data_IF_744388926285
#
_entry.id   IF_744388926285
#
_cell.length_a   1.000
_cell.length_b   1.000
_cell.length_c   1.000
_cell.angle_alpha   90.00
_cell.angle_beta   90.00
_cell.angle_gamma   90.00
#
_symmetry.space_group_name_H-M   'P 1'
#
loop_
_entity.id
_entity.type
_entity.pdbx_description
1 polymer ?
#
# COMPACT_ATOMS: atom_id res chain seq x y z
N UNK A 1 31.90 -22.11 -10.03
CA UNK A 1 31.19 -20.71 -10.63
C UNK A 1 29.95 -21.38 -9.79
N UNK A 2 29.43 -22.17 -10.56
CA UNK A 2 28.03 -22.69 -9.47
C UNK A 2 27.73 -22.40 -8.07
N UNK A 3 29.17 -22.63 -7.48
CA UNK A 3 29.06 -22.14 -6.14
C UNK A 3 29.08 -20.37 -5.27
N UNK A 4 29.21 -19.98 -6.72
CA UNK A 4 29.55 -18.12 -6.82
C UNK A 4 28.03 -18.04 -6.27
N UNK A 5 26.82 -17.83 -7.27
CA UNK A 5 25.63 -17.00 -7.49
C UNK A 5 25.08 -17.78 -6.78
N UNK A 6 24.30 -18.80 -5.88
CA UNK A 6 24.23 -19.66 -4.56
C UNK A 6 24.99 -19.03 -3.27
N UNK A 7 26.03 -18.77 -3.53
CA UNK A 7 27.02 -18.31 -2.06
C UNK A 7 26.24 -16.67 -2.44
N UNK A 8 26.04 -16.03 -3.67
CA UNK A 8 25.66 -14.67 -3.40
C UNK A 8 24.01 -14.65 -2.88
N UNK A 9 23.72 -15.54 -3.45
CA UNK A 9 22.13 -15.84 -2.28
C UNK A 9 22.14 -15.77 -0.86
N UNK A 10 23.22 -16.93 -0.53
CA UNK A 10 23.19 -17.07 1.08
C UNK A 10 24.21 -16.14 1.67
N UNK A 11 24.57 -15.23 1.06
CA UNK A 11 25.14 -13.70 1.42
C UNK A 11 23.94 -12.86 2.55
N UNK A 12 24.17 -12.65 3.11
CA UNK A 12 22.58 -11.52 3.31
C UNK A 12 23.21 -10.32 3.21
N UNK A 13 24.42 -9.99 3.31
CA UNK A 13 24.71 -8.66 2.66
C UNK A 13 24.35 -8.55 1.48
N UNK A 14 25.02 -9.42 0.20
CA UNK A 14 24.80 -9.05 -1.26
C UNK A 14 23.36 -9.15 -0.96
N UNK A 15 22.55 -10.18 -0.74
CA UNK A 15 21.30 -10.33 -0.95
C UNK A 15 20.55 -8.95 -0.63
N UNK A 16 20.63 -8.52 0.42
CA UNK A 16 20.15 -6.72 0.65
C UNK A 16 20.60 -6.00 0.20
N UNK A 17 21.65 -5.79 -0.42
CA UNK A 17 21.81 -4.48 -1.25
C UNK A 17 21.25 -5.00 -2.54
N UNK A 18 21.07 -6.46 -3.13
CA UNK A 18 20.06 -6.38 -4.63
C UNK A 18 18.85 -6.30 -4.10
N UNK A 19 18.08 -6.25 -2.90
CA UNK A 19 16.84 -6.26 -2.88
C UNK A 19 16.20 -4.64 -2.51
N UNK A 20 17.76 -4.16 -1.82
CA UNK A 20 17.39 -2.41 -2.10
C UNK A 20 17.69 -1.69 -3.12
N UNK A 21 18.80 -2.15 -3.65
CA UNK A 21 18.65 -1.53 -5.23
C UNK A 21 17.41 -2.29 -6.28
N UNK A 22 16.89 -3.15 -5.95
CA UNK A 22 15.42 -3.43 -6.76
C UNK A 22 14.22 -3.17 -6.36
N UNK A 23 14.29 -2.04 -5.06
CA UNK A 23 13.18 -1.75 -4.49
C UNK A 23 13.08 0.11 -5.14
N UNK A 24 14.43 0.55 -5.42
CA UNK A 24 15.13 1.71 -6.17
C UNK A 24 14.00 1.30 -7.31
N UNK A 25 14.43 0.64 -8.43
CA UNK A 25 14.28 0.51 -9.76
C UNK A 25 13.50 -0.03 -10.26
N UNK A 26 12.61 -0.46 -9.34
CA UNK A 26 11.35 -1.44 -9.07
C UNK A 26 10.22 -0.62 -10.27
N UNK A 27 9.25 -0.76 -11.42
CA UNK A 27 8.63 -0.37 -11.44
C UNK A 27 7.03 -0.34 -10.65
N UNK A 28 7.24 -1.05 -9.74
CA UNK A 28 6.19 -0.94 -8.26
C UNK A 28 6.43 0.26 -7.58
N UNK A 29 5.67 0.93 -7.43
CA UNK A 29 5.89 2.13 -6.27
C UNK A 29 5.06 2.22 -4.85
N UNK A 30 4.85 1.41 -3.78
CA UNK A 30 4.11 1.30 -2.83
C UNK A 30 3.41 2.49 -2.67
N UNK A 31 2.61 3.08 -2.85
CA UNK A 31 1.86 4.11 -2.74
C UNK A 31 1.46 4.50 -1.23
N UNK A 32 1.15 3.97 -0.20
CA UNK A 32 0.76 3.99 1.13
C UNK A 32 2.21 4.05 1.70
N UNK A 33 3.22 4.22 1.31
CA UNK A 33 4.81 4.93 1.96
C UNK A 33 4.66 6.61 1.60
N UNK A 34 3.82 7.25 0.91
CA UNK A 34 3.82 8.39 0.67
C UNK A 34 2.65 9.09 1.22
N UNK A 35 1.61 8.01 1.51
CA UNK A 35 0.27 9.02 2.27
C UNK A 35 0.06 8.70 3.32
N UNK A 36 0.77 7.41 4.60
CA UNK A 36 0.55 7.11 5.56
C UNK A 36 1.68 7.88 5.99
N UNK A 37 1.59 8.04 7.57
CA UNK A 37 2.37 8.43 8.64
C UNK A 37 3.68 7.30 8.44
N UNK A 38 4.51 7.78 9.51
CA UNK A 38 6.00 6.79 9.35
C UNK A 38 5.24 5.47 10.41
N UNK A 39 6.04 4.50 10.00
CA UNK A 39 5.49 3.13 10.80
C UNK A 39 6.01 3.39 12.05
N UNK A 40 4.79 3.59 13.23
CA UNK A 40 5.39 2.93 14.63
C UNK A 40 5.19 1.51 15.21
N UNK A 41 5.73 1.56 16.25
CA UNK A 41 6.47 0.17 16.41
C UNK A 41 5.21 0.06 17.58
N UNK A 42 4.53 -1.30 17.58
CA UNK A 42 3.83 -1.48 18.37
C UNK A 42 4.12 -3.00 19.36
N UNK A 43 4.43 -3.17 20.16
CA UNK A 43 4.60 -4.46 20.83
C UNK A 43 3.56 -5.29 21.19
N UNK A 44 2.14 -4.82 21.35
CA UNK A 44 0.92 -5.79 21.47
C UNK A 44 0.67 -5.89 19.78
N UNK A 45 -0.29 -7.00 19.79
CA UNK A 45 -0.93 -7.11 18.85
C UNK A 45 -2.09 -6.30 18.76
N UNK A 46 -2.75 -5.46 19.50
CA UNK A 46 -3.51 -4.53 19.47
C UNK A 46 -3.13 -3.15 19.37
N UNK A 47 -3.90 -2.62 18.85
CA UNK A 47 -3.55 -1.11 18.79
C UNK A 47 -4.97 -0.08 19.65
N UNK A 48 -5.10 0.93 19.76
CA UNK A 48 -5.72 2.01 20.88
C UNK A 48 -5.14 3.30 19.42
N UNK A 49 -6.23 4.03 19.05
CA UNK A 49 -5.82 5.31 18.46
C UNK A 49 -7.15 6.00 18.85
N UNK A 50 -6.86 7.24 19.55
CA UNK A 50 -7.95 8.30 19.86
C UNK A 50 -7.94 8.60 18.84
N UNK A 51 -9.40 8.77 18.35
CA UNK A 51 -9.95 9.77 17.39
C UNK A 51 -10.71 10.89 17.78
N UNK A 52 -9.66 12.21 17.83
CA UNK A 52 -10.66 13.53 17.86
C UNK A 52 -11.07 13.98 16.84
N UNK A 53 -12.59 13.85 17.39
CA UNK A 53 -13.34 15.03 15.78
C UNK A 53 -13.01 16.01 16.35
N UNK A 54 -12.07 16.94 15.11
CA UNK A 54 -11.49 18.24 15.34
C UNK A 54 -13.10 19.29 15.32
N UNK A 55 -13.62 19.80 15.99
CA UNK A 55 -15.25 20.22 16.15
C UNK A 55 -14.33 21.78 15.27
N UNK A 56 -15.21 22.39 13.91
CA UNK A 56 -14.72 23.24 13.57
C UNK A 56 -14.54 24.76 14.52
N UNK A 57 -13.87 24.99 14.38
CA UNK A 57 -13.76 26.63 15.14
C UNK A 57 -14.78 27.64 15.27
N UNK A 58 -15.58 27.32 16.41
CA UNK A 58 -16.81 27.85 16.27
C UNK A 58 -16.21 29.54 16.40
N UNK A 59 -17.29 30.33 15.84
CA UNK A 59 -17.41 31.83 15.84
C UNK A 59 -17.86 32.11 17.78
N UNK A 60 -16.80 32.86 17.99
CA UNK A 60 -17.20 33.42 19.51
C UNK A 60 -18.64 34.18 19.61
N UNK A 61 -19.29 33.95 20.80
CA UNK A 61 -20.88 34.86 21.00
C UNK A 61 -20.15 35.94 21.36
N UNK A 62 -20.74 36.87 20.74
CA UNK A 62 -20.84 38.48 21.84
C UNK A 62 -21.78 38.08 22.99
N UNK A 63 -22.02 38.68 23.43
CA UNK A 63 -22.35 38.69 25.35
C UNK A 63 -22.16 40.37 25.51
N UNK A 64 -23.65 40.77 26.27
CA UNK A 64 -23.58 41.51 27.17
C UNK A 64 -22.49 41.29 28.33
N UNK A 65 -22.57 42.93 28.55
CA UNK A 65 -21.42 42.86 29.53
C UNK A 65 -22.00 42.35 30.96
N UNK A 66 -22.95 41.82 30.92
CA UNK A 66 -23.52 41.19 32.61
C UNK A 66 -23.93 39.67 31.69
N UNK A 67 -23.83 39.23 30.85
CA UNK A 67 -24.65 38.04 30.35
C UNK A 67 -23.77 37.12 30.10
N UNK A 68 -24.67 35.64 30.96
CA UNK A 68 -24.27 34.81 31.08
C UNK A 68 -23.20 34.15 29.77
N UNK A 69 -21.82 33.33 29.95
CA UNK A 69 -21.55 33.06 28.86
C UNK A 69 -22.13 31.46 28.20
N UNK A 70 -21.92 31.46 27.35
CA UNK A 70 -22.48 30.26 26.54
C UNK A 70 -21.56 29.26 26.68
N UNK A 71 -21.66 28.10 27.41
CA UNK A 71 -21.35 26.54 27.92
C UNK A 71 -20.94 26.09 26.25
N UNK A 72 -19.94 25.95 26.18
CA UNK A 72 -19.51 24.42 24.68
C UNK A 72 -18.92 23.53 25.70
N UNK A 73 -19.37 22.65 24.70
CA UNK A 73 -19.13 21.25 25.24
C UNK A 73 -17.90 20.73 24.00
N UNK A 74 -17.24 20.02 24.66
CA UNK A 74 -15.48 19.48 24.02
C UNK A 74 -16.28 18.52 22.67
N UNK A 75 -15.47 18.42 22.04
CA UNK A 75 -15.72 17.23 21.10
C UNK A 75 -15.50 15.79 21.77
N UNK A 76 -16.46 15.34 21.45
CA UNK A 76 -16.33 13.29 22.29
C UNK A 76 -14.59 12.92 21.19
N UNK A 77 -14.37 12.11 22.14
CA UNK A 77 -13.29 11.45 22.15
C UNK A 77 -13.63 9.93 21.66
N UNK A 78 -13.56 9.45 20.01
CA UNK A 78 -13.74 8.37 20.14
C UNK A 78 -12.01 7.70 20.21
N UNK A 79 -12.39 6.08 20.51
CA UNK A 79 -11.49 5.09 20.00
C UNK A 79 -11.63 4.18 19.43
N UNK A 80 -10.56 3.88 18.82
CA UNK A 80 -10.38 3.10 17.58
C UNK A 80 -9.50 1.87 18.11
N UNK A 81 -10.17 0.53 18.15
CA UNK A 81 -9.19 -0.23 18.91
C UNK A 81 -9.45 -1.22 17.66
N UNK A 82 -8.12 -1.95 17.73
CA UNK A 82 -8.49 -3.27 16.20
C UNK A 82 -6.77 -4.32 16.60
N UNK A 83 -7.13 -5.33 16.17
CA UNK A 83 -5.95 -6.27 16.05
C UNK A 83 -5.00 -5.99 14.99
N UNK A 84 -3.32 -6.59 15.19
CA UNK A 84 -2.63 -6.02 14.15
C UNK A 84 -2.42 -7.37 13.64
N UNK A 85 -2.99 -7.62 12.49
CA UNK A 85 -2.56 -8.88 11.18
C UNK A 85 -0.97 -9.06 10.94
N UNK A 86 -0.58 -10.12 10.70
CA UNK A 86 0.62 -10.72 10.60
C UNK A 86 0.59 -10.50 8.64
N UNK A 87 0.82 -9.65 7.72
CA UNK A 87 1.01 -9.59 6.25
C UNK A 87 2.31 -10.72 6.02
N UNK A 88 2.24 -11.40 5.84
CA UNK A 88 3.52 -12.74 5.01
C UNK A 88 3.22 -13.55 3.89
N UNK A 89 3.60 -13.70 2.85
CA UNK A 89 3.80 -14.45 1.89
C UNK A 89 5.15 -15.76 1.71
N UNK A 90 4.84 -16.78 1.53
CA UNK A 90 6.08 -17.93 1.38
C UNK A 90 6.03 -18.59 -0.12
N UNK A 91 7.26 -18.39 -0.70
CA UNK A 91 7.55 -18.75 -1.91
C UNK A 91 8.48 -20.18 -2.09
N UNK A 92 7.52 -20.75 -2.79
CA UNK A 92 8.68 -22.26 -3.01
C UNK A 92 9.06 -22.34 -4.55
N UNK A 93 10.25 -22.79 -4.19
CA UNK A 93 10.80 -23.12 -5.19
C UNK A 93 10.81 -24.20 -5.48
N UNK A 94 9.83 -24.77 -6.57
CA UNK A 94 9.77 -25.80 -7.08
C UNK A 94 10.76 -26.82 -8.08
N UNK A 95 10.97 -27.88 -8.60
CA UNK A 95 11.93 -28.75 -9.31
C UNK A 95 12.13 -27.82 -10.70
N UNK A 96 10.93 -27.46 -11.06
CA UNK A 96 10.66 -26.79 -12.69
C UNK A 96 11.40 -25.73 -12.39
N UNK A 97 11.41 -24.74 -11.48
CA UNK A 97 12.46 -23.44 -11.24
C UNK A 97 13.78 -23.74 -11.21
N UNK A 98 14.11 -24.36 -10.08
CA UNK A 98 15.46 -25.31 -10.48
C UNK A 98 16.02 -25.47 -11.69
N UNK A 99 14.97 -26.52 -12.46
CA UNK A 99 15.81 -27.02 -13.49
C UNK A 99 15.97 -25.86 -14.69
N UNK A 100 15.28 -25.04 -14.59
CA UNK A 100 15.11 -23.86 -15.38
C UNK A 100 16.23 -23.01 -14.76
N UNK A 101 16.82 -23.20 -13.62
CA UNK A 101 17.40 -22.03 -13.36
C UNK A 101 19.44 -22.67 -13.67
N UNK A 102 19.28 -24.21 -13.51
CA UNK A 102 20.52 -24.74 -13.96
C UNK A 102 20.51 -24.89 -15.83
N UNK A 103 19.33 -24.66 -16.61
CA UNK A 103 19.33 -24.62 -17.69
C UNK A 103 19.72 -23.48 -18.20
N UNK A 104 19.52 -22.25 -17.69
CA UNK A 104 20.24 -20.75 -18.16
C UNK A 104 21.63 -20.53 -17.34
N UNK A 105 21.68 -21.27 -15.95
CA UNK A 105 23.32 -21.03 -15.67
C UNK A 105 24.42 -22.12 -16.81
N UNK A 106 23.70 -23.45 -16.96
CA UNK A 106 24.53 -24.01 -18.34
C UNK A 106 25.02 -23.30 -18.82
N UNK A 107 23.77 -22.60 -19.89
CA UNK A 107 24.13 -21.47 -21.36
C UNK A 107 24.99 -20.59 -21.12
N UNK A 108 24.65 -19.95 -19.71
CA UNK A 108 25.84 -19.12 -19.76
C UNK A 108 27.59 -19.54 -19.47
N UNK A 109 27.52 -20.92 -18.80
CA UNK A 109 28.76 -21.33 -18.61
C UNK A 109 29.47 -22.54 -20.24
N UNK A 110 28.62 -22.47 -20.98
CA UNK A 110 28.74 -22.86 -22.21
C UNK A 110 29.28 -21.81 -22.99
N UNK A 111 28.51 -20.21 -23.16
CA UNK A 111 28.66 -19.41 -23.63
C UNK A 111 30.07 -18.77 -23.20
N UNK A 112 30.37 -18.12 -21.99
CA UNK A 112 31.62 -18.27 -21.41
C UNK A 112 32.67 -19.28 -21.72
N UNK A 113 32.94 -20.26 -21.66
CA UNK A 113 33.56 -21.25 -22.01
C UNK A 113 34.02 -21.53 -23.64
N UNK A 114 33.21 -21.46 -24.65
CA UNK A 114 33.41 -21.45 -25.99
C UNK A 114 33.76 -20.30 -26.87
N UNK A 115 33.99 -18.71 -26.16
CA UNK A 115 34.45 -17.97 -27.17
C UNK A 115 33.90 -17.59 -28.03
N UNK A 116 34.07 -16.50 -28.83
CA UNK A 116 33.23 -16.54 -29.74
C UNK A 116 32.14 -15.16 -29.41
N UNK A 117 31.85 -15.49 -28.13
CA UNK A 117 30.36 -14.05 -27.73
C UNK A 117 31.36 -12.60 -27.22
N UNK A 118 30.83 -11.69 -27.51
CA UNK A 118 30.95 -10.22 -27.27
C UNK A 118 30.82 -10.16 -25.55
N UNK A 119 31.31 -9.11 -24.91
CA UNK A 119 31.17 -9.21 -23.62
C UNK A 119 30.36 -8.57 -23.26
N UNK A 120 29.41 -7.78 -24.25
CA UNK A 120 27.64 -7.51 -24.01
C UNK A 120 26.79 -8.74 -24.15
N UNK A 121 27.47 -9.72 -24.80
CA UNK A 121 26.04 -10.59 -24.96
C UNK A 121 26.14 -11.68 -23.76
N UNK A 122 27.47 -11.82 -23.07
CA UNK A 122 27.63 -12.36 -21.59
C UNK A 122 27.35 -11.52 -20.64
N UNK A 123 27.41 -10.41 -20.80
CA UNK A 123 26.73 -9.97 -19.55
C UNK A 123 25.24 -9.76 -19.89
N UNK A 124 24.80 -9.62 -20.74
CA UNK A 124 23.01 -9.70 -20.99
C UNK A 124 22.56 -10.83 -20.42
N UNK A 125 23.39 -12.20 -20.92
CA UNK A 125 22.86 -13.08 -19.93
C UNK A 125 23.40 -13.60 -19.02
N UNK A 126 24.32 -13.11 -18.09
CA UNK A 126 24.45 -12.94 -16.66
C UNK A 126 23.05 -12.30 -16.16
N UNK A 127 22.55 -10.80 -16.63
CA UNK A 127 21.67 -10.63 -16.08
C UNK A 127 20.35 -10.94 -15.86
N UNK A 128 20.25 -11.90 -17.35
CA UNK A 128 19.10 -12.91 -17.17
C UNK A 128 19.08 -14.31 -16.22
N UNK A 129 20.45 -14.68 -15.83
CA UNK A 129 19.98 -15.60 -15.07
C UNK A 129 19.92 -14.75 -13.37
N UNK A 130 20.48 -13.52 -13.27
CA UNK A 130 20.57 -13.14 -11.96
C UNK A 130 19.02 -12.49 -11.78
N UNK A 131 18.11 -11.65 -12.92
CA UNK A 131 17.14 -11.79 -12.75
C UNK A 131 15.70 -12.93 -12.64
N UNK A 132 15.92 -14.11 -13.03
CA UNK A 132 15.59 -15.42 -12.89
C UNK A 132 15.92 -15.82 -11.56
N UNK A 133 17.15 -16.46 -10.76
CA UNK A 133 17.21 -16.76 -9.74
C UNK A 133 16.75 -15.42 -8.28
N UNK A 134 16.64 -14.07 -8.76
CA UNK A 134 15.82 -13.27 -7.65
C UNK A 134 14.56 -13.11 -7.63
N UNK A 135 13.85 -13.52 -8.58
CA UNK A 135 12.47 -13.44 -9.08
C UNK A 135 11.54 -13.75 -8.26
N UNK A 136 11.68 -15.05 -6.69
CA UNK A 136 10.76 -15.13 -5.88
C UNK A 136 11.02 -14.42 -4.73
N UNK A 137 12.41 -14.04 -4.76
CA UNK A 137 12.73 -12.79 -3.72
C UNK A 137 12.17 -11.46 -4.16
N UNK A 138 11.92 -10.81 -4.93
CA UNK A 138 11.42 -9.89 -5.43
C UNK A 138 9.66 -9.81 -5.43
N UNK A 139 9.34 -10.89 -5.55
CA UNK A 139 7.61 -11.29 -5.26
C UNK A 139 7.77 -11.36 -3.80
N UNK A 140 8.30 -12.17 -3.06
CA UNK A 140 8.39 -12.12 -1.49
C UNK A 140 7.58 -10.40 -0.62
N UNK A 141 9.17 -9.89 -1.07
CA UNK A 141 9.32 -8.40 -1.35
C UNK A 141 8.08 -7.93 -1.69
N UNK A 142 7.65 -7.78 -2.55
CA UNK A 142 6.68 -6.68 -3.17
C UNK A 142 4.97 -7.32 -2.84
N UNK A 143 5.21 -8.33 -2.40
CA UNK A 143 3.67 -9.37 -2.26
C UNK A 143 3.17 -8.07 -0.54
N UNK A 144 3.81 -8.29 0.31
CA UNK A 144 3.21 -7.49 1.40
C UNK A 144 2.95 -6.18 0.99
N UNK A 145 3.60 -5.47 0.75
CA UNK A 145 3.50 -4.02 0.56
C UNK A 145 2.16 -3.70 -0.99
N UNK A 146 2.23 -4.77 -1.76
CA UNK A 146 0.56 -4.76 -2.70
C UNK A 146 -0.29 -4.97 -1.54
N UNK A 147 -0.30 -5.76 -0.51
CA UNK A 147 -1.62 -5.72 0.33
C UNK A 147 -1.48 -5.09 1.49
N UNK A 148 -0.64 -4.23 1.32
CA UNK A 148 -1.36 -2.92 2.22
C UNK A 148 -1.68 -1.24 1.56
N UNK A 149 -1.07 -1.53 0.12
CA UNK A 149 -1.47 -0.65 -0.43
C UNK A 149 -3.32 -0.93 -1.27
N UNK A 150 -3.31 -2.74 -1.40
CA UNK A 150 -4.96 -2.66 -1.37
C UNK A 150 -5.69 -2.66 -0.26
N UNK A 151 -5.23 -2.57 0.80
CA UNK A 151 -6.05 -1.97 2.49
C UNK A 151 -6.15 -0.49 2.49
N UNK A 152 -4.62 -0.04 1.95
CA UNK A 152 -5.33 1.36 2.37
C UNK A 152 -6.21 2.48 0.91
N UNK A 153 -6.49 1.37 -0.03
CA UNK A 153 -7.15 2.14 -0.92
C UNK A 153 -8.61 1.46 -0.61
N UNK A 154 -9.11 0.14 -0.46
CA UNK A 154 -10.23 -0.11 0.51
C UNK A 154 -10.61 0.91 1.55
N UNK A 155 -9.74 1.00 2.16
CA UNK A 155 -9.92 1.68 3.51
C UNK A 155 -10.55 3.40 2.99
N UNK A 156 -9.99 3.48 2.10
CA UNK A 156 -10.38 5.20 1.38
C UNK A 156 -11.44 5.20 0.61
N UNK A 157 -11.48 4.06 -0.13
CA UNK A 157 -12.64 4.21 -0.87
C UNK A 157 -14.06 3.39 -0.10
N UNK A 158 -13.95 3.04 0.40
CA UNK A 158 -15.12 2.25 1.19
C UNK A 158 -15.63 2.73 2.79
N UNK A 159 -14.69 2.93 3.34
CA UNK A 159 -14.49 3.71 4.62
C UNK A 159 -14.13 2.36 5.81
N UNK A 160 -13.98 1.10 4.94
CA UNK A 160 -13.88 -0.14 5.88
C UNK A 160 -12.38 -0.89 4.92
N UNK A 161 -11.83 -1.34 5.86
CA UNK A 161 -11.01 -2.33 5.49
C UNK A 161 -11.53 -3.88 5.74
N UNK A 162 -11.58 -4.69 4.87
CA UNK A 162 -12.32 -6.09 5.10
C UNK A 162 -10.96 -7.18 4.75
N UNK A 163 -10.33 -7.92 5.42
CA UNK A 163 -9.84 -9.50 5.13
C UNK A 163 -10.60 -10.51 5.29
N UNK A 164 -10.74 -11.34 4.81
CA UNK A 164 -11.72 -12.25 4.49
C UNK A 164 -11.06 -12.78 3.49
N UNK A 165 -11.79 -14.66 3.35
CA UNK A 165 -11.48 -15.72 2.32
C UNK A 165 -11.51 -15.03 0.75
N UNK A 166 -12.35 -14.07 0.50
CA UNK A 166 -12.67 -13.68 -0.47
C UNK A 166 -11.40 -13.59 -1.35
N UNK A 167 -10.55 -11.97 -0.24
CA UNK A 167 -9.80 -11.23 -0.87
C UNK A 167 -8.57 -12.06 0.10
N UNK A 168 -8.12 -12.86 0.45
CA UNK A 168 -6.86 -14.03 1.21
C UNK A 168 -7.65 -15.33 1.27
N UNK A 169 -7.22 -15.91 0.43
CA UNK A 169 -8.10 -17.22 0.23
C UNK A 169 -7.01 -18.12 0.90
N UNK A 170 -5.80 -17.98 1.41
CA UNK A 170 -4.75 -18.68 2.11
C UNK A 170 -5.19 -18.69 3.44
N UNK A 171 -5.42 -17.79 3.97
CA UNK A 171 -5.78 -17.23 5.28
C UNK A 171 -6.91 -17.36 5.74
N UNK A 172 -6.90 -18.23 7.17
CA UNK A 172 -7.98 -18.17 8.23
C UNK A 172 -8.55 -17.51 9.46
N UNK A 173 -8.25 -15.55 8.53
CA UNK A 173 -8.65 -14.93 9.45
C UNK A 173 -9.26 -13.64 8.38
N UNK A 174 -10.50 -13.66 9.32
CA UNK A 174 -11.32 -12.18 8.91
C UNK A 174 -11.55 -11.19 10.00
N UNK A 175 -11.04 -10.30 9.56
CA UNK A 175 -11.29 -8.95 10.40
C UNK A 175 -11.93 -7.61 9.06
N UNK A 176 -12.77 -6.80 9.93
CA UNK A 176 -13.14 -5.65 9.27
C UNK A 176 -13.08 -4.60 10.12
N UNK A 177 -11.72 -3.13 9.51
CA UNK A 177 -11.56 -2.38 10.13
C UNK A 177 -12.47 -1.07 10.02
N UNK A 178 -13.40 -0.56 10.65
CA UNK A 178 -13.66 0.56 10.54
C UNK A 178 -12.97 1.94 10.55
N UNK A 179 -12.58 2.77 9.63
CA UNK A 179 -11.99 3.76 9.85
C UNK A 179 -12.99 5.17 10.01
N UNK A 180 -13.74 4.90 9.90
CA UNK A 180 -14.85 5.59 10.40
C UNK A 180 -15.14 6.84 9.26
N UNK A 181 -14.81 6.92 7.91
CA UNK A 181 -14.79 7.39 7.00
C UNK A 181 -16.07 7.77 6.78
N UNK A 182 -16.66 9.03 6.65
CA UNK A 182 -17.94 9.51 5.75
C UNK A 182 -17.93 8.95 4.29
N UNK A 183 -18.97 7.98 4.27
CA UNK A 183 -19.11 7.71 2.65
C UNK A 183 -20.11 8.81 2.39
N UNK A 184 -20.23 9.34 1.31
CA UNK A 184 -21.24 10.53 1.07
C UNK A 184 -21.88 10.06 -0.71
N UNK A 185 -23.48 9.56 -1.36
CA UNK A 185 -23.07 8.98 -2.59
C UNK A 185 -23.76 10.35 -3.27
N UNK A 186 -23.38 10.38 -4.92
CA UNK A 186 -23.77 11.40 -5.83
C UNK A 186 -25.07 10.77 -5.96
N UNK A 187 -26.25 12.29 -6.16
CA UNK A 187 -27.29 12.54 -6.37
C UNK A 187 -28.02 11.72 -7.51
N UNK A 188 -27.13 11.50 -8.56
CA UNK A 188 -26.98 10.79 -9.61
C UNK A 188 -26.19 10.02 -9.96
N UNK A 189 -25.91 8.74 -10.42
CA UNK A 189 -25.06 7.90 -10.95
C UNK A 189 -24.24 8.70 -11.94
N UNK A 190 -22.90 9.16 -12.13
CA UNK A 190 -21.80 10.10 -12.51
C UNK A 190 -22.04 9.03 -14.30
N UNK A 191 -22.54 8.16 -14.25
CA UNK A 191 -22.32 7.34 -15.93
C UNK A 191 -23.73 7.72 -16.65
N UNK A 192 -24.76 8.26 -16.23
CA UNK A 192 -25.54 8.81 -16.19
C UNK A 192 -26.04 10.44 -17.02
N UNK A 193 -26.67 10.16 -18.52
CA UNK A 193 -26.29 10.78 -18.72
C UNK A 193 -27.07 12.95 -18.81
N UNK A 194 -27.65 12.70 -17.10
CA UNK A 194 -28.08 13.86 -16.63
C UNK A 194 -26.76 14.14 -15.30
N UNK A 195 -25.91 13.22 -14.73
CA UNK A 195 -25.28 13.39 -14.17
C UNK A 195 -24.48 14.70 -13.87
N UNK A 196 -24.48 15.60 -12.62
CA UNK A 196 -23.73 16.99 -13.08
C UNK A 196 -22.30 16.52 -11.75
N UNK A 197 -21.27 15.89 -12.03
CA UNK A 197 -20.29 15.48 -11.14
C UNK A 197 -19.64 16.45 -10.75
N UNK A 198 -19.30 17.81 -11.41
CA UNK A 198 -18.60 18.84 -11.03
C UNK A 198 -19.66 19.97 -9.54
N UNK A 199 -21.09 19.77 -9.98
CA UNK A 199 -21.87 19.76 -8.82
C UNK A 199 -21.62 19.66 -8.14
N UNK A 200 -21.50 18.38 -7.99
CA UNK A 200 -21.53 17.43 -6.34
C UNK A 200 -20.41 17.62 -5.82
N UNK A 201 -19.26 17.50 -7.05
CA UNK A 201 -17.70 17.91 -6.23
C UNK A 201 -17.57 19.64 -5.11
N UNK A 202 -18.45 20.19 -6.06
CA UNK A 202 -18.83 21.47 -5.75
C UNK A 202 -19.25 21.33 -4.19
N UNK A 203 -20.56 20.85 -3.85
CA UNK A 203 -21.41 20.55 -2.60
C UNK A 203 -20.56 19.87 -1.57
N UNK A 204 -19.82 18.90 -2.25
CA UNK A 204 -19.36 18.19 -1.07
C UNK A 204 -18.13 19.60 -0.74
N UNK A 205 -17.48 20.10 -1.52
CA UNK A 205 -16.59 21.14 -1.18
C UNK A 205 -16.84 22.16 0.05
N UNK A 206 -18.17 22.00 -0.59
CA UNK A 206 -18.67 23.37 0.65
C UNK A 206 -19.29 22.74 1.97
N UNK A 207 -19.79 21.20 1.79
CA UNK A 207 -20.21 20.90 3.10
C UNK A 207 -19.12 20.64 4.06
N UNK A 208 -18.15 20.26 3.32
CA UNK A 208 -16.37 20.26 4.37
C UNK A 208 -15.84 21.88 4.84
N UNK A 209 -16.55 22.60 3.98
CA UNK A 209 -15.94 23.63 4.70
C UNK A 209 -17.12 24.46 5.66
N UNK A 210 -18.24 24.10 5.98
CA UNK A 210 -19.03 24.41 6.47
C UNK A 210 -18.95 23.25 8.00
N UNK A 211 -18.01 22.39 8.28
CA UNK A 211 -17.53 21.27 9.09
C UNK A 211 -15.63 22.30 9.57
N UNK A 212 -15.91 23.47 8.93
CA UNK A 212 -14.27 23.27 8.83
C UNK A 212 -13.15 22.30 8.94
N UNK A 213 -13.64 21.74 7.49
CA UNK A 213 -12.33 20.70 6.97
C UNK A 213 -12.29 21.34 5.58
N UNK A 214 -11.24 21.19 4.78
CA UNK A 214 -10.65 21.37 3.67
C UNK A 214 -10.52 20.52 2.68
N UNK A 215 -10.65 20.01 1.75
CA UNK A 215 -10.41 19.12 0.57
C UNK A 215 -9.11 19.57 0.01
N UNK A 216 -8.13 18.85 0.54
CA UNK A 216 -6.68 18.78 0.17
C UNK A 216 -6.80 18.47 -1.60
N UNK A 217 -6.95 17.21 -1.43
CA UNK A 217 -7.17 16.07 -3.17
C UNK A 217 -8.12 15.70 -3.18
N UNK A 218 -8.25 15.37 -4.47
CA UNK A 218 -9.92 14.23 -5.12
C UNK A 218 -8.83 13.10 -6.27
N UNK A 219 -8.99 11.87 -5.92
CA UNK A 219 -8.61 11.20 -6.66
C UNK A 219 -9.92 10.07 -7.75
N UNK A 220 -9.64 9.82 -8.49
CA UNK A 220 -11.01 9.51 -9.57
C UNK A 220 -10.17 8.30 -10.60
N UNK A 221 -11.03 7.18 -10.42
CA UNK A 221 -10.51 6.38 -11.55
C UNK A 221 -10.00 7.32 -12.87
N UNK A 222 -9.51 6.72 -14.13
CA UNK A 222 -9.16 6.78 -14.91
C UNK A 222 -10.23 6.84 -15.77
N UNK A 223 -11.08 5.95 -15.88
CA UNK A 223 -12.50 6.01 -16.51
C UNK A 223 -13.51 6.71 -15.89
N UNK A 224 -13.66 7.31 -14.81
CA UNK A 224 -15.26 8.40 -14.56
C UNK A 224 -15.36 9.80 -15.07
N UNK A 225 -14.02 10.12 -16.18
CA UNK A 225 -14.76 11.01 -17.16
C UNK A 225 -14.11 10.63 -18.42
#
# INVERSE_FOLDING_TARGET
IMNSILKNLQDPKSFQTYIDEYMKTSTYKAEWKNELKPVEYCAAKVYQANMATYAAAMVGSVVAKNAERPLHTMPDWGQLTGSIGRIADEWELDNDYLEQMHLLEGKFNDMSGRGGYTQSQLNAKYDELIKYSFKPFELAVISPHKRIDMLYFEGLFKGTQTVSRTNNSKANVSYTFDLGVKQLSATTNWGEANATPIEDIKKLKYEARKKGRKILRLRMYENTF
#
